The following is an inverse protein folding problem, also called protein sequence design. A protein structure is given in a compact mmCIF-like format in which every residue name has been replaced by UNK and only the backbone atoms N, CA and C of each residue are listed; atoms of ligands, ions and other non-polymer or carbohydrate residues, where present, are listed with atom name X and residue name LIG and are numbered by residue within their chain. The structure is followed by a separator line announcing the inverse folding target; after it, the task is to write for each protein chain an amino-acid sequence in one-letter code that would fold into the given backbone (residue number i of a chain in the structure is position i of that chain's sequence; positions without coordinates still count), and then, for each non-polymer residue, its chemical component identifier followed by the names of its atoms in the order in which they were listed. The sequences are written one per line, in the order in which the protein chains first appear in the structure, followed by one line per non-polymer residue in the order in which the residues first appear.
data_IF_757284356833
#
_entry.id   IF_757284356833
#
_cell.length_a   1.000
_cell.length_b   1.000
_cell.length_c   1.000
_cell.angle_alpha   90.00
_cell.angle_beta   90.00
_cell.angle_gamma   90.00
#
_symmetry.space_group_name_H-M   'P 1'
#
loop_
_entity.id
_entity.type
_entity.pdbx_description
1 polymer ?
#
# COMPACT_ATOMS: atom_id res chain seq x y z
N UNK A 1 -6.91 2.44 -14.68
CA UNK A 1 -6.98 3.06 -13.44
C UNK A 1 -8.64 2.68 -13.15
N UNK A 2 -8.82 2.87 -11.36
CA UNK A 2 -9.79 2.46 -10.67
C UNK A 2 -10.38 3.36 -10.33
N UNK A 3 -11.73 3.61 -10.01
CA UNK A 3 -12.60 4.83 -9.34
C UNK A 3 -13.27 3.95 -8.54
N UNK A 4 -13.22 4.67 -6.87
CA UNK A 4 -13.95 4.08 -6.27
C UNK A 4 -15.29 5.18 -5.66
N UNK A 5 -15.61 5.85 -7.03
CA UNK A 5 -16.58 7.21 -6.70
C UNK A 5 -17.09 7.52 -7.86
N UNK A 6 -18.09 7.64 -8.76
CA UNK A 6 -18.51 8.46 -9.78
C UNK A 6 -17.36 9.02 -10.46
N UNK A 7 -17.14 8.78 -11.89
CA UNK A 7 -16.35 9.37 -12.59
C UNK A 7 -17.50 10.72 -13.45
N UNK A 8 -16.59 12.01 -13.12
CA UNK A 8 -16.96 13.28 -13.19
C UNK A 8 -15.83 13.85 -14.49
N UNK A 9 -16.43 15.05 -15.19
CA UNK A 9 -15.85 15.69 -16.15
C UNK A 9 -14.57 15.66 -15.73
N UNK A 10 -14.36 16.79 -14.95
CA UNK A 10 -13.11 17.08 -14.75
C UNK A 10 -12.19 16.28 -14.34
N UNK A 11 -12.80 15.02 -13.94
CA UNK A 11 -11.45 13.39 -13.73
C UNK A 11 -11.43 13.28 -15.18
N UNK A 12 -12.26 13.25 -15.85
CA UNK A 12 -11.94 12.34 -16.94
C UNK A 12 -11.34 13.04 -18.13
N UNK A 13 -11.36 14.48 -18.10
CA UNK A 13 -10.13 15.55 -18.67
C UNK A 13 -8.55 15.27 -17.98
N UNK A 14 -8.65 14.94 -17.05
CA UNK A 14 -7.26 14.85 -16.13
C UNK A 14 -6.92 13.20 -16.56
N UNK A 15 -7.54 12.52 -17.12
CA UNK A 15 -7.36 10.93 -17.63
C UNK A 15 -7.18 10.96 -18.90
N UNK A 16 -7.33 11.96 -19.79
CA UNK A 16 -7.20 11.98 -21.28
C UNK A 16 -5.76 12.08 -21.41
N UNK A 17 -5.28 12.55 -20.17
CA UNK A 17 -3.75 13.67 -20.22
C UNK A 17 -2.33 12.61 -20.39
N UNK A 18 -2.94 11.29 -20.19
CA UNK A 18 -1.95 10.26 -19.98
C UNK A 18 -2.58 8.96 -20.83
N UNK A 19 -2.01 8.06 -21.60
CA UNK A 19 -1.96 6.90 -21.78
C UNK A 19 -2.68 6.01 -21.38
N UNK A 20 -4.13 5.58 -21.44
CA UNK A 20 -4.45 4.92 -20.71
C UNK A 20 -4.65 3.54 -21.12
N UNK A 21 -4.81 2.83 -20.34
CA UNK A 21 -5.84 1.09 -21.58
C UNK A 21 -6.78 0.97 -20.79
N UNK A 22 -7.74 1.03 -19.37
CA UNK A 22 -8.80 0.69 -18.92
C UNK A 22 -8.88 1.79 -17.85
N UNK A 23 -10.36 1.88 -17.70
CA UNK A 23 -10.88 2.65 -16.83
C UNK A 23 -12.04 2.32 -16.73
N UNK A 24 -11.76 2.08 -14.86
CA UNK A 24 -13.07 1.42 -14.52
C UNK A 24 -13.71 2.20 -13.32
N UNK A 25 -15.12 2.56 -13.36
CA UNK A 25 -15.36 3.38 -11.75
C UNK A 25 -17.13 2.97 -11.51
N UNK A 26 -17.63 3.10 -10.60
CA UNK A 26 -19.31 2.92 -10.32
C UNK A 26 -19.87 3.41 -11.25
N UNK A 27 -19.80 4.72 -11.48
CA UNK A 27 -20.50 5.37 -12.59
C UNK A 27 -19.97 6.36 -13.10
N UNK A 28 -20.72 6.86 -14.50
CA UNK A 28 -19.98 7.92 -15.10
C UNK A 28 -20.83 8.90 -15.46
N UNK A 29 -20.20 10.22 -15.45
CA UNK A 29 -21.54 11.27 -16.00
C UNK A 29 -21.61 11.54 -17.18
N UNK A 30 -22.60 11.81 -17.88
CA UNK A 30 -22.56 12.23 -19.69
C UNK A 30 -21.86 12.60 -20.05
N UNK A 31 -21.26 13.50 -19.10
CA UNK A 31 -19.83 14.50 -19.44
C UNK A 31 -18.47 14.18 -19.80
N UNK A 32 -18.27 13.27 -18.69
CA UNK A 32 -17.30 12.16 -18.94
C UNK A 32 -16.96 11.31 -19.63
N UNK A 33 -18.48 10.42 -20.00
CA UNK A 33 -18.58 9.47 -21.28
C UNK A 33 -18.45 9.98 -22.73
N UNK A 34 -18.64 11.31 -22.94
CA UNK A 34 -18.76 12.28 -23.99
C UNK A 34 -16.89 12.58 -23.97
N UNK A 35 -16.35 12.97 -23.23
CA UNK A 35 -14.48 13.76 -23.10
C UNK A 35 -13.77 11.68 -23.18
N UNK A 36 -14.59 10.74 -22.60
CA UNK A 36 -13.70 9.67 -22.40
C UNK A 36 -14.29 8.58 -23.92
N UNK A 37 -14.94 8.97 -24.97
CA UNK A 37 -15.29 8.27 -26.00
C UNK A 37 -14.40 8.53 -27.31
N UNK A 38 -13.89 9.82 -26.97
CA UNK A 38 -12.92 10.66 -27.89
C UNK A 38 -11.33 9.74 -27.82
N UNK A 39 -11.38 8.79 -27.11
CA UNK A 39 -10.35 8.09 -27.03
C UNK A 39 -10.37 6.55 -27.42
N UNK A 40 -10.33 6.28 -28.50
CA UNK A 40 -11.35 5.13 -29.11
C UNK A 40 -10.46 4.13 -28.66
N UNK A 41 -9.32 3.93 -28.03
CA UNK A 41 -8.43 2.77 -27.87
C UNK A 41 -8.79 2.39 -26.22
N UNK A 42 -9.54 3.24 -25.43
CA UNK A 42 -10.21 3.40 -23.73
C UNK A 42 -11.04 2.10 -23.55
N UNK A 43 -10.42 1.49 -23.02
CA UNK A 43 -11.88 0.74 -22.34
C UNK A 43 -12.40 1.04 -20.73
N UNK A 44 -13.57 1.85 -21.09
CA UNK A 44 -14.38 2.53 -19.85
C UNK A 44 -15.20 0.98 -19.27
N UNK A 45 -15.52 0.89 -18.62
CA UNK A 45 -16.04 -0.11 -17.45
C UNK A 45 -17.01 0.74 -16.07
N UNK A 46 -17.86 0.73 -16.49
CA UNK A 46 -19.03 1.13 -15.56
C UNK A 46 -19.59 0.16 -14.42
N UNK A 47 -19.33 -0.25 -13.11
CA UNK A 47 -18.92 -1.39 -12.34
C UNK A 47 -20.03 -1.14 -10.99
N UNK A 48 -21.38 -0.85 -10.33
CA UNK A 48 -21.89 -0.37 -9.73
C UNK A 48 -21.92 -0.91 -8.67
N UNK A 49 -21.28 -2.03 -8.09
CA UNK A 49 -20.91 -2.73 -7.00
C UNK A 49 -19.63 -3.17 -6.80
N UNK A 50 -18.68 -2.00 -7.49
CA UNK A 50 -17.24 -2.42 -7.67
C UNK A 50 -17.24 -2.31 -6.21
N UNK A 51 -17.66 -1.85 -4.69
CA UNK A 51 -17.19 -1.72 -3.47
C UNK A 51 -17.34 -3.01 -2.76
N UNK A 52 -17.82 -4.20 -3.10
CA UNK A 52 -18.24 -5.72 -2.93
C UNK A 52 -17.28 -6.48 -3.23
N UNK A 53 -16.27 -7.30 -2.57
CA UNK A 53 -15.00 -8.21 -3.31
C UNK A 53 -15.84 -9.87 -3.19
N UNK A 54 -15.44 -10.83 -3.91
CA UNK A 54 -15.67 -11.95 -3.40
C UNK A 54 -15.53 -12.56 -2.11
N UNK A 55 -16.08 -13.00 -1.46
CA UNK A 55 -15.65 -13.47 0.18
C UNK A 55 -14.60 -14.89 0.09
N UNK A 56 -14.27 -15.27 -1.26
CA UNK A 56 -13.40 -16.02 -1.83
C UNK A 56 -12.53 -15.58 -2.61
N UNK A 57 -11.50 -16.35 -2.05
CA UNK A 57 -10.40 -15.85 -3.70
C UNK A 57 -9.84 -17.78 -4.21
N UNK A 58 -10.32 -17.88 -5.45
CA UNK A 58 -9.73 -19.09 -5.72
C UNK A 58 -8.08 -19.01 -6.71
N UNK A 59 -7.45 -19.63 -6.54
CA UNK A 59 -5.88 -19.67 -7.13
C UNK A 59 -6.01 -21.17 -8.37
N UNK A 60 -5.70 -21.09 -9.25
CA UNK A 60 -5.46 -23.04 -9.99
C UNK A 60 -3.99 -22.69 -9.83
N UNK A 61 -4.35 -24.60 -9.67
CA UNK A 61 -2.73 -25.07 -9.52
C UNK A 61 -2.78 -26.43 -11.26
N UNK A 62 -1.70 -26.62 -10.66
CA UNK A 62 -1.97 -27.91 -11.67
C UNK A 62 -2.13 -29.29 -10.70
N UNK A 63 -3.56 -29.23 -11.86
CA UNK A 63 -4.49 -30.40 -10.96
C UNK A 63 -5.35 -30.25 -10.03
N UNK A 64 -5.66 -29.02 -10.23
CA UNK A 64 -6.57 -28.38 -9.41
C UNK A 64 -6.98 -27.32 -8.84
N UNK A 65 -7.28 -26.83 -7.62
CA UNK A 65 -7.52 -25.26 -7.57
C UNK A 65 -7.55 -25.66 -5.86
N UNK A 66 -7.12 -24.06 -5.73
CA UNK A 66 -7.15 -23.91 -4.16
C UNK A 66 -8.08 -23.02 -3.57
N UNK A 67 -8.55 -22.54 -2.39
CA UNK A 67 -9.83 -21.96 -2.18
C UNK A 67 -9.38 -21.18 -0.74
N UNK A 68 -9.65 -19.86 -0.29
CA UNK A 68 -8.98 -19.49 0.80
C UNK A 68 -10.14 -17.99 0.86
N UNK A 69 -10.44 -17.80 2.32
CA UNK A 69 -11.10 -16.57 2.21
C UNK A 69 -10.55 -15.07 2.11
N UNK A 70 -11.27 -14.44 1.44
CA UNK A 70 -10.06 -13.18 0.80
C UNK A 70 -9.53 -12.23 2.46
N UNK A 71 -8.50 -11.86 2.01
CA UNK A 71 -7.68 -10.53 2.73
C UNK A 71 -8.60 -9.26 2.74
N UNK A 72 -10.25 -8.91 3.15
CA UNK A 72 -10.78 -8.14 3.15
C UNK A 72 -11.27 -7.78 4.88
N UNK A 73 -10.51 -8.09 5.54
CA UNK A 73 -10.74 -7.37 7.13
C UNK A 73 -10.03 -5.93 7.32
N UNK A 74 -11.13 -4.99 8.18
CA UNK A 74 -11.37 -3.98 8.26
C UNK A 74 -9.57 -3.50 8.78
N UNK A 75 -8.84 -2.42 8.75
CA UNK A 75 -8.53 -1.99 9.83
C UNK A 75 -8.71 -1.81 10.51
N UNK A 76 -8.12 -1.94 11.54
CA UNK A 76 -8.45 -1.89 13.22
C UNK A 76 -7.64 -0.96 13.86
N UNK A 77 -6.74 -0.04 13.56
CA UNK A 77 -5.76 1.14 14.41
C UNK A 77 -5.73 1.06 16.04
N UNK A 78 -7.06 1.03 16.34
CA UNK A 78 -6.99 0.68 18.04
C UNK A 78 -6.53 -0.77 18.56
N UNK A 79 -5.97 -1.25 17.60
CA UNK A 79 -5.72 -2.82 18.33
C UNK A 79 -4.10 -2.76 18.19
N UNK A 80 -3.52 -1.68 17.15
CA UNK A 80 -1.99 -1.44 17.15
C UNK A 80 -1.26 -1.39 18.22
N UNK A 81 -0.10 -1.42 18.15
CA UNK A 81 0.66 -1.07 19.42
C UNK A 81 2.13 -0.36 18.84
N UNK A 82 2.17 0.72 19.54
CA UNK A 82 2.96 1.51 19.35
C UNK A 82 4.61 1.28 20.03
N UNK A 83 5.30 0.89 19.46
CA UNK A 83 6.50 -0.04 20.40
C UNK A 83 7.78 0.95 20.46
N UNK A 84 7.43 1.78 20.05
CA UNK A 84 9.39 2.49 20.16
C UNK A 84 8.51 3.96 20.91
N UNK A 85 9.77 4.52 21.74
CA UNK A 85 9.75 5.65 22.26
C UNK A 85 8.80 6.65 21.62
N UNK A 86 9.33 7.00 20.70
CA UNK A 86 8.04 8.04 19.88
C UNK A 86 7.20 7.63 19.66
N UNK A 87 5.86 8.67 19.73
CA UNK A 87 5.02 8.62 19.32
C UNK A 87 4.24 9.16 18.30
N UNK A 88 3.46 8.81 17.36
CA UNK A 88 2.98 9.17 15.62
C UNK A 88 1.86 10.21 16.34
N UNK A 89 2.40 11.49 15.49
CA UNK A 89 1.24 12.36 15.27
C UNK A 89 -0.37 11.84 14.78
N UNK A 90 -0.93 12.72 15.26
CA UNK A 90 -2.90 11.88 14.73
C UNK A 90 -2.38 12.28 12.97
N UNK A 91 -1.86 12.88 12.15
CA UNK A 91 -1.00 13.04 10.96
C UNK A 91 -0.55 11.76 10.44
N UNK A 92 0.54 11.18 11.40
CA UNK A 92 1.36 10.25 10.44
C UNK A 92 0.36 8.97 10.96
N UNK A 93 -0.32 8.44 11.97
CA UNK A 93 -1.10 7.66 12.71
C UNK A 93 -1.99 7.26 10.97
N UNK A 94 -2.77 8.49 10.29
CA UNK A 94 -3.65 8.39 9.39
C UNK A 94 -2.81 8.20 8.05
N UNK A 95 -1.78 8.22 8.12
CA UNK A 95 -0.87 7.85 6.97
C UNK A 95 -0.14 6.42 6.89
N UNK A 96 0.02 5.95 8.20
CA UNK A 96 0.51 4.65 8.65
C UNK A 96 -0.87 3.87 8.37
N UNK A 97 -2.17 4.35 8.58
CA UNK A 97 -3.23 3.16 8.07
C UNK A 97 -3.38 3.47 6.44
N UNK A 98 -3.33 4.46 5.68
CA UNK A 98 -3.06 4.65 4.31
C UNK A 98 -2.15 3.70 3.95
N UNK A 99 -1.04 3.75 4.39
CA UNK A 99 0.27 2.94 3.60
C UNK A 99 0.02 1.58 4.26
N UNK A 100 -1.13 1.32 5.23
CA UNK A 100 -0.99 -0.36 5.39
C UNK A 100 -2.23 -0.75 4.78
N UNK A 101 -3.48 0.20 4.23
CA UNK A 101 -4.16 -0.11 3.38
C UNK A 101 -3.09 -0.86 2.09
N UNK A 102 -2.64 0.02 1.39
CA UNK A 102 -2.14 0.27 0.15
C UNK A 102 -1.39 -1.02 0.32
N UNK A 103 -0.45 -1.57 1.29
CA UNK A 103 0.61 -2.45 1.56
C UNK A 103 0.52 -3.99 1.03
N UNK A 104 -1.09 -3.94 1.68
CA UNK A 104 -2.11 -5.08 1.61
C UNK A 104 -2.45 -6.21 -0.22
N UNK A 105 -2.10 -4.57 -0.89
CA UNK A 105 -2.50 -5.11 -2.36
C UNK A 105 -1.20 -5.50 -3.22
N UNK A 106 -0.02 -5.11 -2.54
CA UNK A 106 1.41 -5.29 -3.46
C UNK A 106 1.58 -6.95 -3.05
N UNK A 107 2.47 -7.45 -4.11
CA UNK A 107 2.58 -8.64 -4.21
C UNK A 107 4.15 -8.71 -3.25
N UNK A 108 4.26 -9.91 -2.44
CA UNK A 108 5.13 -9.90 -1.41
C UNK A 108 6.22 -10.53 -2.29
N UNK A 109 7.62 -10.05 -1.55
CA UNK A 109 7.66 -9.47 -0.20
C UNK A 109 7.61 -7.77 -0.73
N UNK A 110 6.42 -7.20 -0.08
CA UNK A 110 5.92 -5.76 -0.20
C UNK A 110 6.74 -4.71 0.96
N UNK A 111 6.80 -3.61 0.18
CA UNK A 111 7.30 -1.89 1.14
C UNK A 111 6.72 -1.02 0.27
N UNK A 112 5.40 -0.60 1.01
CA UNK A 112 4.74 0.97 0.75
C UNK A 112 5.37 2.28 0.78
N UNK A 113 5.99 3.09 0.29
CA UNK A 113 6.27 3.97 0.86
C UNK A 113 5.47 5.27 0.27
N UNK A 114 4.59 6.18 1.03
CA UNK A 114 3.84 6.99 1.16
C UNK A 114 3.60 8.20 1.87
N UNK A 115 3.10 9.49 1.02
CA UNK A 115 2.77 10.51 2.08
C UNK A 115 1.90 10.99 1.75
N UNK A 116 0.63 11.87 2.14
CA UNK A 116 -0.22 12.68 2.17
C UNK A 116 -1.47 11.89 1.43
N UNK A 117 -2.08 10.46 1.95
CA UNK A 117 -2.28 9.62 1.17
C UNK A 117 -2.09 9.71 -0.42
N UNK A 118 -0.87 9.44 -0.63
CA UNK A 118 -0.66 9.15 -1.76
C UNK A 118 0.79 8.32 -1.64
N UNK A 119 0.81 7.14 -2.94
CA UNK A 119 2.22 6.39 -2.49
C UNK A 119 3.16 7.47 -3.46
N UNK A 120 4.55 7.20 -2.90
CA UNK A 120 5.54 7.74 -3.53
C UNK A 120 6.44 6.71 -4.20
N UNK A 121 7.25 5.21 -3.52
CA UNK A 121 7.63 4.04 -3.97
C UNK A 121 6.80 2.68 -3.44
N UNK A 122 6.71 2.15 -4.21
CA UNK A 122 6.65 0.61 -4.45
C UNK A 122 7.34 -0.16 -4.36
N UNK A 123 8.18 -1.11 -3.60
CA UNK A 123 8.85 -2.42 -3.63
C UNK A 123 7.84 -3.71 -3.90
N UNK A 124 7.70 -4.38 -4.39
CA UNK A 124 6.81 -5.38 -4.85
C UNK A 124 7.64 -7.04 -5.31
N UNK A 125 7.20 -8.07 -4.55
CA UNK A 125 7.57 -9.29 -5.54
C UNK A 125 9.76 -9.72 -5.58
N UNK A 126 9.64 -8.97 -4.41
CA UNK A 126 11.28 -9.67 -4.41
C UNK A 126 11.71 -10.27 -3.14
N UNK A 127 12.09 -11.65 -3.29
CA UNK A 127 12.67 -12.60 -2.65
C UNK A 127 13.32 -12.13 -1.69
N UNK A 128 13.53 -11.20 -0.81
CA UNK A 128 14.01 -10.40 0.29
C UNK A 128 13.29 -9.05 0.67
N UNK A 129 13.30 -8.80 1.69
CA UNK A 129 12.49 -7.49 2.21
C UNK A 129 13.33 -6.30 2.09
N UNK A 130 14.48 -6.30 2.38
CA UNK A 130 15.57 -4.79 1.94
C UNK A 130 15.63 -4.56 0.43
N UNK A 131 15.18 -5.84 0.21
CA UNK A 131 15.47 -5.26 -1.67
C UNK A 131 13.98 -4.67 -1.72
N UNK A 132 13.31 -5.12 -1.18
CA UNK A 132 11.80 -3.83 -1.81
C UNK A 132 11.96 -2.92 -1.19
N UNK A 133 12.63 -2.75 0.14
CA UNK A 133 12.57 -1.64 0.41
C UNK A 133 13.63 -0.44 -0.28
N UNK A 134 14.58 -1.24 -0.56
CA UNK A 134 15.86 -0.19 -1.76
C UNK A 134 15.33 0.03 -3.29
N UNK A 135 13.82 -0.34 -3.56
CA UNK A 135 13.19 0.06 -4.99
C UNK A 135 12.10 0.87 -4.17
N UNK A 136 11.74 0.75 -3.15
CA UNK A 136 10.80 1.36 -2.88
C UNK A 136 11.24 3.01 -2.58
N UNK A 137 12.40 2.73 -1.80
CA UNK A 137 12.65 3.72 -1.41
C UNK A 137 13.98 4.76 -2.81
N UNK A 138 14.48 3.94 -3.43
CA UNK A 138 14.92 4.96 -4.65
C UNK A 138 13.73 5.29 -5.71
N UNK A 139 12.60 4.82 -5.62
CA UNK A 139 11.45 5.12 -6.42
C UNK A 139 10.99 6.49 -5.59
N UNK A 140 10.99 6.56 -4.57
CA UNK A 140 10.44 7.63 -3.82
C UNK A 140 11.63 8.64 -3.66
N UNK A 141 13.02 8.39 -4.12
CA UNK A 141 13.70 9.45 -3.85
C UNK A 141 13.91 10.33 -2.62
N UNK A 142 13.98 12.18 -3.37
CA UNK A 142 14.17 12.82 -2.31
C UNK A 142 12.69 13.09 -1.33
N UNK A 143 11.82 13.14 -2.31
CA UNK A 143 10.25 12.55 -1.17
C UNK A 143 10.23 11.75 -0.38
N UNK A 144 10.78 10.83 -0.18
CA UNK A 144 10.88 9.58 0.88
C UNK A 144 11.24 10.73 2.77
N UNK A 145 11.73 11.88 2.59
CA UNK A 145 12.09 13.03 3.71
C UNK A 145 10.48 13.07 4.20
N UNK A 146 10.54 12.37 5.32
CA UNK A 146 9.08 12.97 5.93
C UNK A 146 8.14 11.88 5.56
N UNK A 147 8.25 10.80 5.16
CA UNK A 147 7.31 9.85 4.08
C UNK A 147 7.27 8.79 5.51
N UNK A 148 6.04 7.90 5.35
CA UNK A 148 5.40 6.53 6.00
C UNK A 148 5.79 5.61 5.42
N UNK A 149 6.86 4.19 6.19
CA UNK A 149 6.74 3.11 5.42
C UNK A 149 5.94 1.89 5.94
N UNK A 150 5.26 1.38 4.60
CA UNK A 150 4.59 -0.09 5.58
C UNK A 150 4.95 -1.22 4.88
N UNK A 151 5.09 -2.30 5.53
CA UNK A 151 5.65 -3.68 5.03
C UNK A 151 4.47 -4.68 5.46
N UNK A 152 4.34 -5.34 4.59
CA UNK A 152 3.36 -6.43 4.67
C UNK A 152 3.78 -7.74 5.56
N UNK A 153 5.19 -7.82 5.81
CA UNK A 153 5.29 -8.85 6.97
C UNK A 153 6.50 -8.07 7.24
N UNK A 154 6.71 -9.02 8.61
CA UNK A 154 7.67 -8.83 9.76
C UNK A 154 9.43 -8.66 9.04
N UNK A 155 9.55 -7.34 9.75
CA UNK A 155 11.15 -7.73 9.53
C UNK A 155 11.93 -8.81 10.05
N UNK A 156 12.96 -9.45 9.48
CA UNK A 156 13.85 -10.60 9.79
C UNK A 156 14.90 -9.94 10.83
N UNK A 157 15.26 -8.29 10.61
CA UNK A 157 17.03 -7.69 10.87
C UNK A 157 16.29 -6.51 10.93
N UNK A 158 17.72 -5.66 11.41
CA UNK A 158 17.05 -4.09 11.65
C UNK A 158 17.43 -3.24 10.21
N UNK A 159 18.03 -3.45 9.59
CA UNK A 159 18.71 -3.45 8.02
C UNK A 159 17.78 -2.68 7.37
N UNK A 160 16.50 -2.84 7.22
CA UNK A 160 14.97 -2.32 6.55
C UNK A 160 14.99 -1.03 7.37
N UNK A 161 14.87 -1.01 8.62
CA UNK A 161 14.93 -0.02 9.54
C UNK A 161 16.00 1.12 9.52
N UNK A 162 17.31 1.03 9.34
CA UNK A 162 18.11 1.47 8.84
C UNK A 162 18.26 1.97 8.16
N UNK A 163 17.73 1.42 6.60
CA UNK A 163 17.98 2.09 5.28
C UNK A 163 16.85 2.86 5.22
N UNK A 164 15.65 2.96 5.78
CA UNK A 164 14.21 3.41 5.36
C UNK A 164 14.89 4.94 6.47
N UNK A 165 15.57 5.05 7.75
CA UNK A 165 15.79 5.92 8.40
C UNK A 165 16.79 7.23 7.30
N UNK A 166 17.92 6.14 6.61
CA UNK A 166 18.93 7.07 6.02
C UNK A 166 18.17 7.94 4.55
N UNK A 167 16.93 7.21 4.54
CA UNK A 167 16.17 7.92 3.59
C UNK A 167 14.78 8.86 3.87
N UNK A 168 15.23 9.49 5.22
CA UNK A 168 14.17 10.21 6.01
C UNK A 168 12.90 9.87 6.14
N UNK A 169 12.46 8.68 5.94
CA UNK A 169 11.38 7.96 6.53
C UNK A 169 11.39 8.20 8.09
N UNK A 170 10.29 8.68 8.58
CA UNK A 170 9.60 9.34 9.60
C UNK A 170 9.14 7.97 10.95
N UNK A 171 8.42 7.27 10.60
CA UNK A 171 7.43 5.88 10.43
C UNK A 171 7.44 5.14 9.36
N UNK A 172 7.23 4.14 10.56
CA UNK A 172 6.92 1.99 10.02
C UNK A 172 5.62 1.79 10.64
N UNK A 173 4.88 0.84 9.76
CA UNK A 173 3.90 -0.03 10.18
C UNK A 173 4.00 -1.52 9.98
N UNK A 174 4.27 -2.28 10.53
CA UNK A 174 4.76 -3.87 10.16
C UNK A 174 3.65 -4.64 11.03
N UNK A 175 3.52 -6.17 10.92
CA UNK A 175 3.21 -6.81 11.93
C UNK A 175 3.58 -7.30 12.87
N UNK A 176 4.97 -7.34 13.26
CA UNK A 176 5.29 -7.93 14.07
C UNK A 176 5.53 -9.78 13.99
N UNK A 177 5.71 -10.58 15.25
CA UNK A 177 6.34 -11.64 15.17
C UNK A 177 7.46 -12.22 14.85
N UNK A 178 8.61 -11.46 14.39
CA UNK A 178 9.96 -11.78 14.55
C UNK A 178 10.36 -12.32 15.95
N UNK A 179 11.39 -13.44 15.90
CA UNK A 179 12.58 -13.46 16.86
C UNK A 179 13.56 -12.55 17.34
N UNK A 180 13.09 -11.49 16.44
CA UNK A 180 14.67 -10.53 16.31
C UNK A 180 13.53 -8.89 16.60
N UNK A 181 12.49 -8.75 16.84
CA UNK A 181 11.53 -7.93 16.75
C UNK A 181 12.47 -7.00 17.37
N UNK A 182 13.22 -7.32 18.25
CA UNK A 182 13.71 -6.34 19.10
C UNK A 182 14.90 -5.92 18.47
N UNK A 183 15.43 -6.07 17.77
CA UNK A 183 16.22 -5.34 16.67
C UNK A 183 15.92 -4.44 15.84
N UNK A 184 14.36 -4.64 15.57
CA UNK A 184 14.43 -3.48 14.29
C UNK A 184 13.79 -2.42 15.63
N UNK A 185 13.08 -3.08 16.42
CA UNK A 185 12.48 -1.68 17.33
C UNK A 185 13.92 -0.69 17.69
N UNK A 186 14.61 -2.04 18.58
CA UNK A 186 15.67 -0.88 19.01
C UNK A 186 16.30 0.18 18.06
N UNK A 187 16.23 -0.55 16.73
CA UNK A 187 17.07 0.78 15.38
C UNK A 187 16.08 1.88 15.36
N UNK A 188 14.97 1.35 15.42
CA UNK A 188 14.46 2.51 15.03
C UNK A 188 14.37 3.25 16.21
N UNK A 189 14.65 2.91 17.57
CA UNK A 189 14.48 4.22 18.34
C UNK A 189 15.56 4.90 18.41
N UNK A 190 16.99 3.81 18.16
CA UNK A 190 17.92 4.75 17.84
C UNK A 190 17.97 5.73 16.78
N UNK A 191 17.13 5.59 16.03
CA UNK A 191 17.16 6.47 14.81
C UNK A 191 15.79 7.66 14.62
N UNK A 192 15.23 7.38 15.89
CA UNK A 192 14.05 8.59 16.41
C UNK A 192 12.84 7.73 15.69
N UNK A 193 13.05 6.83 14.61
CA UNK A 193 11.34 6.22 14.00
C UNK A 193 10.45 6.14 14.52
N UNK A 194 9.16 6.61 14.22
CA UNK A 194 7.98 5.69 15.23
C UNK A 194 7.54 4.27 14.64
N UNK A 195 7.82 2.87 15.27
CA UNK A 195 7.02 1.85 14.77
C UNK A 195 5.94 1.38 15.40
N UNK A 196 5.29 0.84 14.55
CA UNK A 196 3.83 0.16 15.10
C UNK A 196 3.40 -0.92 14.51
N UNK A 197 2.89 -2.17 15.69
CA UNK A 197 2.70 -3.57 14.95
C UNK A 197 1.59 -3.86 14.97
N UNK A 198 0.91 -4.60 13.89
CA UNK A 198 -0.45 -4.54 14.03
C UNK A 198 -1.02 -6.11 13.71
N UNK A 199 -0.20 -6.92 14.44
CA UNK A 199 -0.26 -8.01 14.40
C UNK A 199 -0.89 -8.41 13.42
N UNK A 200 -0.99 -8.31 12.22
CA UNK A 200 -1.75 -9.05 10.69
C UNK A 200 -0.97 -8.81 9.97
N UNK A 201 -0.83 -10.28 9.48
CA UNK A 201 0.32 -9.98 7.48
C UNK A 201 -0.65 -10.34 6.87
N UNK A 202 -0.23 -9.32 5.69
CA UNK A 202 -0.78 -9.30 4.38
C UNK A 202 0.03 -9.99 3.45
N UNK A 203 0.30 -11.10 3.43
CA UNK A 203 0.52 -12.09 1.98
C UNK A 203 0.21 -11.90 0.98
N UNK A 204 0.78 -11.39 -0.27
CA UNK A 204 0.16 -11.96 -1.17
C UNK A 204 1.16 -12.15 -2.69
N UNK A 205 0.71 -13.23 -3.20
CA UNK A 205 1.49 -13.96 -4.51
C UNK A 205 0.67 -14.12 -5.32
#
# INVERSE_FOLDING_TARGET
VALNRPLDGDTAQALTTTFLECVVAPSCTPEAATILQAKTNLRVLVLPDLLTGAPAIVKSIAGGLLVQQSDDLPVQPDTWQVVTQNQPTPAQMQELIFAWKVCRHIKSNAIAVTTNCTTLGIGAGQMNRVGSAQIAIAQAGEQAKGAILASDGFFPFDDTVRSAAVAGIVAIVQPGGSIRDKDSIQAADELGLVMVLTNVRHFLH
#
